data_IF_895718499041
#
_entry.id   IF_895718499041
#
_cell.length_a   1.000
_cell.length_b   1.000
_cell.length_c   1.000
_cell.angle_alpha   90.00
_cell.angle_beta   90.00
_cell.angle_gamma   90.00
#
_symmetry.space_group_name_H-M   'P 1'
#
loop_
_entity.id
_entity.type
_entity.pdbx_description
1 polymer ?
#
# COMPACT_ATOMS: atom_id res chain seq x y z
N UNK A 1 10.85 -112.15 -34.02
CA UNK A 1 12.06 -110.86 -33.31
C UNK A 1 11.78 -109.57 -33.32
N UNK A 2 11.67 -109.24 -32.34
CA UNK A 2 12.67 -107.65 -31.64
C UNK A 2 12.67 -106.30 -32.80
N UNK A 3 12.05 -105.57 -32.29
CA UNK A 3 12.49 -104.73 -30.76
C UNK A 3 12.27 -103.68 -30.40
N UNK A 4 11.55 -103.74 -28.68
CA UNK A 4 11.10 -102.74 -28.15
C UNK A 4 12.33 -101.36 -27.83
N UNK A 5 11.83 -100.12 -27.86
CA UNK A 5 12.41 -99.33 -26.58
C UNK A 5 11.54 -97.70 -27.42
N UNK A 6 11.33 -96.58 -26.62
CA UNK A 6 11.30 -96.34 -25.49
C UNK A 6 10.60 -94.98 -25.03
N UNK A 7 10.38 -94.77 -24.09
CA UNK A 7 10.16 -92.98 -23.70
C UNK A 7 9.15 -91.96 -24.15
N UNK A 8 7.99 -92.22 -22.80
CA UNK A 8 7.51 -90.86 -22.64
C UNK A 8 8.16 -89.99 -21.89
N UNK A 9 8.04 -88.31 -21.85
CA UNK A 9 7.45 -88.03 -20.90
C UNK A 9 6.49 -87.01 -21.09
N UNK A 10 5.50 -87.27 -19.89
CA UNK A 10 4.53 -85.78 -19.90
C UNK A 10 4.83 -84.12 -19.87
N UNK A 11 4.49 -83.61 -20.27
CA UNK A 11 5.01 -82.68 -20.03
C UNK A 11 3.64 -81.41 -20.35
N UNK A 12 3.48 -81.50 -19.08
CA UNK A 12 2.50 -79.86 -18.16
C UNK A 12 2.28 -79.34 -19.04
N UNK A 13 0.28 -79.58 -19.23
CA UNK A 13 -0.39 -77.97 -19.13
C UNK A 13 0.56 -76.67 -18.36
N UNK A 14 1.08 -75.52 -19.19
CA UNK A 14 1.67 -74.63 -18.72
C UNK A 14 0.54 -73.21 -19.24
N UNK A 15 -0.32 -73.11 -18.40
CA UNK A 15 -1.04 -72.33 -18.35
C UNK A 15 -0.62 -70.63 -18.01
N UNK A 16 -0.01 -70.17 -19.41
CA UNK A 16 0.55 -68.26 -18.84
C UNK A 16 0.09 -67.46 -19.52
N UNK A 17 -1.41 -67.28 -19.05
CA UNK A 17 -1.67 -65.99 -18.99
C UNK A 17 -1.20 -65.27 -17.96
N UNK A 18 -0.91 -63.77 -17.71
CA UNK A 18 -1.88 -63.03 -18.31
C UNK A 18 -1.03 -61.63 -18.41
N UNK A 19 -1.69 -60.55 -19.50
CA UNK A 19 -1.63 -59.01 -19.02
C UNK A 19 -0.37 -58.28 -18.88
N UNK A 20 -0.07 -58.01 -19.90
CA UNK A 20 0.68 -56.32 -20.20
C UNK A 20 0.24 -55.41 -19.55
N UNK A 21 0.15 -55.82 -18.22
CA UNK A 21 0.08 -54.19 -16.76
C UNK A 21 0.86 -53.24 -17.39
N UNK A 22 1.45 -52.60 -18.30
CA UNK A 22 2.32 -51.27 -17.87
C UNK A 22 1.82 -50.73 -16.66
N UNK A 23 1.41 -50.88 -15.64
CA UNK A 23 1.42 -50.51 -14.31
C UNK A 23 2.31 -49.22 -14.35
N UNK A 24 1.17 -47.87 -14.97
CA UNK A 24 2.08 -46.70 -15.00
C UNK A 24 2.09 -46.37 -13.52
N UNK A 25 3.85 -46.30 -13.12
CA UNK A 25 4.13 -45.93 -12.01
C UNK A 25 3.58 -44.53 -11.67
N UNK A 26 2.49 -44.72 -10.69
CA UNK A 26 1.96 -43.36 -10.15
C UNK A 26 2.80 -42.90 -9.24
N UNK A 27 4.27 -41.77 -9.80
CA UNK A 27 4.31 -41.16 -8.89
C UNK A 27 3.95 -40.12 -8.13
N UNK A 28 3.34 -41.17 -6.85
CA UNK A 28 3.29 -40.30 -6.15
C UNK A 28 4.07 -38.64 -5.43
N UNK A 29 3.36 -37.48 -6.12
CA UNK A 29 3.87 -36.56 -5.91
C UNK A 29 4.54 -36.64 -4.08
N UNK A 30 5.74 -36.37 -3.23
CA UNK A 30 5.90 -36.34 -2.76
C UNK A 30 6.80 -34.67 -2.54
N UNK A 31 6.40 -33.76 -1.42
CA UNK A 31 6.93 -32.29 -1.33
C UNK A 31 8.21 -32.46 -1.30
N UNK A 32 8.86 -31.98 -1.93
CA UNK A 32 10.45 -31.82 -1.34
C UNK A 32 11.08 -31.14 -0.84
N UNK A 33 12.28 -30.65 -0.02
CA UNK A 33 13.18 -29.83 0.88
C UNK A 33 13.22 -28.78 -0.75
N UNK A 34 13.18 -29.19 -1.80
CA UNK A 34 14.08 -28.36 -2.78
C UNK A 34 13.02 -27.49 -3.17
N UNK A 35 11.83 -28.44 -3.03
CA UNK A 35 10.54 -27.33 -3.38
C UNK A 35 10.41 -26.06 -2.44
N UNK A 36 10.44 -26.38 -1.32
CA UNK A 36 10.58 -25.27 -0.68
C UNK A 36 11.59 -24.42 -0.46
N UNK A 37 12.81 -24.73 -0.71
CA UNK A 37 14.08 -23.68 -0.85
C UNK A 37 13.73 -23.08 -2.43
N UNK A 38 13.07 -23.50 -3.57
CA UNK A 38 12.59 -22.68 -4.68
C UNK A 38 11.66 -21.52 -4.18
N UNK A 39 10.75 -22.06 -3.03
CA UNK A 39 9.27 -20.92 -3.47
C UNK A 39 9.73 -20.21 -2.40
N UNK A 40 10.30 -20.63 -1.30
CA UNK A 40 10.99 -19.19 -0.22
C UNK A 40 11.68 -18.41 -1.05
N UNK A 41 12.65 -18.99 -1.83
CA UNK A 41 13.95 -17.70 -3.21
C UNK A 41 12.87 -17.66 -3.64
N UNK A 42 11.67 -17.72 -4.39
CA UNK A 42 10.90 -17.04 -5.49
C UNK A 42 9.75 -16.00 -4.44
N UNK A 43 9.49 -15.84 -3.23
CA UNK A 43 8.79 -15.48 -2.62
C UNK A 43 9.85 -14.31 -2.03
N UNK A 44 11.05 -14.07 -1.50
CA UNK A 44 12.00 -13.45 -0.99
C UNK A 44 12.26 -12.16 -2.12
N UNK A 45 12.73 -12.86 -3.59
CA UNK A 45 13.01 -11.84 -4.50
C UNK A 45 11.74 -11.15 -4.72
N UNK A 46 10.86 -11.26 -4.97
CA UNK A 46 9.24 -11.09 -5.02
C UNK A 46 9.06 -9.68 -3.91
N UNK A 47 9.56 -10.13 -2.84
CA UNK A 47 9.51 -9.05 -1.61
C UNK A 47 10.36 -8.11 -1.97
N UNK A 48 11.20 -8.51 -2.23
CA UNK A 48 12.22 -7.68 -2.44
C UNK A 48 12.06 -6.43 -3.07
N UNK A 49 11.53 -6.19 -3.75
CA UNK A 49 10.96 -5.33 -4.98
C UNK A 49 9.50 -4.84 -4.72
N UNK A 50 8.64 -5.79 -4.08
CA UNK A 50 7.78 -5.23 -3.84
C UNK A 50 7.25 -4.27 -2.72
N UNK A 51 8.22 -4.51 -1.57
CA UNK A 51 8.12 -3.89 -0.68
C UNK A 51 8.43 -2.02 -0.94
N UNK A 52 9.43 -1.89 -1.73
CA UNK A 52 9.74 -0.32 -1.96
C UNK A 52 8.75 0.06 -2.53
N UNK A 53 8.16 -0.98 -4.11
CA UNK A 53 7.05 -0.10 -4.89
C UNK A 53 6.26 0.55 -4.02
N UNK A 54 5.60 -0.48 -3.22
CA UNK A 54 4.47 -0.75 -2.60
C UNK A 54 4.19 0.88 -1.18
N UNK A 55 5.35 1.55 -0.75
CA UNK A 55 5.78 2.56 -0.03
C UNK A 55 5.85 3.70 -0.70
N UNK A 56 6.40 3.65 -1.99
CA UNK A 56 6.42 4.70 -2.78
C UNK A 56 4.93 5.66 -3.32
N UNK A 57 3.69 4.20 -3.79
CA UNK A 57 2.72 4.50 -4.34
C UNK A 57 1.58 4.94 -3.16
N UNK A 58 1.78 4.90 -1.50
CA UNK A 58 1.71 5.15 -0.58
C UNK A 58 1.69 6.71 -0.45
N UNK A 59 2.92 6.95 -0.66
CA UNK A 59 3.27 8.37 -0.45
C UNK A 59 2.95 9.03 -1.59
N UNK A 60 2.55 8.82 -2.66
CA UNK A 60 2.09 9.32 -3.62
C UNK A 60 1.03 9.95 -3.33
N UNK A 61 0.29 8.76 -3.25
CA UNK A 61 -1.28 9.12 -2.11
C UNK A 61 -1.21 10.30 -1.17
N UNK A 62 -0.55 9.74 -0.60
CA UNK A 62 -0.61 11.00 0.64
C UNK A 62 -0.11 12.40 0.14
N UNK A 63 0.71 12.64 -0.76
CA UNK A 63 1.30 14.09 -1.30
C UNK A 63 -0.42 14.56 -2.16
N UNK A 64 -0.51 13.86 -2.67
CA UNK A 64 -2.00 13.75 -3.60
C UNK A 64 -2.93 15.26 -2.55
N UNK A 65 -3.27 13.72 -1.28
CA UNK A 65 -4.20 14.46 -0.36
C UNK A 65 -3.98 15.89 0.14
N UNK A 66 -2.65 15.21 1.07
CA UNK A 66 -1.86 16.30 1.20
C UNK A 66 -2.70 17.98 0.40
N UNK A 67 -1.84 18.10 -0.81
CA UNK A 67 -1.86 18.75 -1.42
C UNK A 67 -3.33 19.63 -1.66
N UNK A 68 -3.98 18.86 -2.01
CA UNK A 68 -5.81 18.97 -2.08
C UNK A 68 -6.14 19.36 -1.01
N UNK A 69 -5.79 19.04 0.51
CA UNK A 69 -6.38 19.14 1.88
C UNK A 69 -5.83 20.83 1.73
N UNK A 70 -4.72 21.43 1.64
CA UNK A 70 -3.99 22.42 1.95
C UNK A 70 -4.82 23.51 0.83
N UNK A 71 -5.03 22.94 -0.44
CA UNK A 71 -5.25 23.68 -1.66
C UNK A 71 -6.65 24.28 -0.96
N UNK A 72 -7.42 23.15 -0.60
CA UNK A 72 -9.05 23.71 -0.13
C UNK A 72 -9.08 24.87 1.55
N UNK A 73 -8.07 24.50 2.37
CA UNK A 73 -7.80 25.30 3.23
C UNK A 73 -7.81 26.52 2.72
N UNK A 74 -6.99 26.70 2.46
CA UNK A 74 -6.17 27.61 1.86
C UNK A 74 -7.24 28.66 0.93
N UNK A 75 -8.13 28.21 -0.22
CA UNK A 75 -9.22 28.57 -0.41
C UNK A 75 -10.17 29.48 0.27
N UNK A 76 -10.80 28.12 1.37
CA UNK A 76 -11.79 29.05 2.22
C UNK A 76 -11.61 29.91 3.26
N UNK A 77 -9.55 29.72 3.49
CA UNK A 77 -9.39 31.09 4.43
C UNK A 77 -8.96 32.50 3.43
N UNK A 78 -9.03 32.40 2.52
CA UNK A 78 -8.81 33.51 1.77
C UNK A 78 -10.59 33.62 1.10
N UNK A 79 -11.51 32.64 1.25
CA UNK A 79 -12.88 32.80 1.22
C UNK A 79 -13.61 33.67 2.69
N UNK A 80 -13.20 33.12 3.77
CA UNK A 80 -13.73 33.76 4.83
C UNK A 80 -13.04 35.40 5.10
N UNK A 81 -11.64 35.01 4.42
CA UNK A 81 -11.18 37.24 4.11
C UNK A 81 -12.24 37.64 3.90
N UNK A 82 -12.52 37.42 2.61
CA UNK A 82 -13.29 38.32 1.77
C UNK A 82 -14.43 38.59 2.03
N UNK A 83 -15.59 37.50 2.96
CA UNK A 83 -16.73 38.24 2.96
C UNK A 83 -16.19 38.81 4.96
N UNK A 84 -15.51 38.23 5.54
CA UNK A 84 -15.66 39.02 7.02
C UNK A 84 -14.66 40.13 6.77
N UNK A 85 -14.00 40.39 6.11
CA UNK A 85 -13.21 41.58 6.21
C UNK A 85 -11.85 41.30 7.01
N UNK A 86 -11.35 40.01 7.57
CA UNK A 86 -10.45 39.70 8.06
C UNK A 86 -10.21 38.07 8.17
N UNK A 87 -9.04 37.99 8.38
CA UNK A 87 -8.38 36.13 8.55
C UNK A 87 -8.89 35.68 9.93
N UNK A 88 -9.24 34.32 9.94
CA UNK A 88 -9.85 33.60 10.93
C UNK A 88 -9.13 33.63 11.87
N UNK A 89 -9.06 33.82 13.20
CA UNK A 89 -8.24 33.62 14.23
C UNK A 89 -7.84 32.50 14.11
N UNK A 90 -8.38 31.28 13.67
CA UNK A 90 -8.15 29.66 13.80
C UNK A 90 -8.70 28.90 13.17
N UNK A 91 -7.97 27.54 12.61
CA UNK A 91 -8.82 27.00 12.29
C UNK A 91 -10.50 26.63 12.67
N UNK A 92 -10.45 26.43 13.76
CA UNK A 92 -11.73 25.88 14.34
C UNK A 92 -12.83 27.01 13.98
N UNK A 93 -12.01 28.19 13.79
CA UNK A 93 -13.61 29.50 13.38
C UNK A 93 -13.83 28.87 12.10
N UNK A 94 -13.33 28.42 11.36
CA UNK A 94 -13.62 28.15 9.85
C UNK A 94 -15.04 27.13 10.04
N UNK A 95 -14.34 25.99 10.95
CA UNK A 95 -15.39 25.08 11.18
C UNK A 95 -16.82 25.48 12.49
N UNK A 96 -16.70 26.55 12.93
CA UNK A 96 -17.73 26.92 13.74
C UNK A 96 -18.38 27.99 13.21
N UNK A 97 -18.05 28.42 11.83
CA UNK A 97 -18.70 29.63 10.90
C UNK A 97 -19.79 28.60 9.78
N UNK A 98 -18.86 27.38 9.56
CA UNK A 98 -20.05 26.74 8.53
C UNK A 98 -18.82 26.64 7.39
N UNK A 99 -17.79 27.37 7.49
CA UNK A 99 -16.76 27.45 6.02
C UNK A 99 -16.14 26.26 5.76
N UNK A 100 -16.05 25.08 6.76
CA UNK A 100 -15.52 24.10 6.81
C UNK A 100 -15.89 22.78 7.92
N UNK A 101 -16.51 22.09 7.14
CA UNK A 101 -17.58 20.90 7.73
C UNK A 101 -16.58 19.85 8.93
N UNK A 102 -15.34 20.16 8.68
CA UNK A 102 -14.44 19.18 9.91
C UNK A 102 -12.87 19.53 9.30
N UNK A 103 -12.09 20.07 10.26
CA UNK A 103 -10.65 20.25 9.82
C UNK A 103 -9.90 18.68 9.28
N UNK A 104 -9.41 18.50 7.97
CA UNK A 104 -8.75 17.46 7.45
C UNK A 104 -7.70 16.65 8.08
N UNK A 105 -7.91 15.65 8.23
CA UNK A 105 -6.65 14.78 8.73
C UNK A 105 -5.17 15.33 7.66
N UNK A 106 -4.16 15.32 8.53
CA UNK A 106 -2.59 15.48 7.85
C UNK A 106 -2.23 13.69 7.65
N UNK A 107 -2.55 13.75 6.11
CA UNK A 107 -1.97 11.92 6.30
C UNK A 107 -0.12 11.70 6.37
N UNK A 108 0.17 11.97 6.75
CA UNK A 108 2.23 12.19 7.26
C UNK A 108 1.91 12.07 8.26
N UNK A 109 1.07 12.72 9.73
CA UNK A 109 1.25 12.56 10.78
C UNK A 109 0.08 12.08 11.72
N UNK A 110 -1.37 12.12 10.86
CA UNK A 110 -2.20 11.23 11.29
C UNK A 110 -3.00 12.04 12.51
N UNK A 111 -3.09 12.85 11.99
CA UNK A 111 -3.93 13.85 12.96
C UNK A 111 -4.23 15.51 12.39
N UNK A 112 -5.67 16.11 12.40
CA UNK A 112 -5.90 17.05 12.85
C UNK A 112 -5.19 18.61 13.68
N UNK A 113 -4.90 17.74 14.38
CA UNK A 113 -4.20 18.44 15.25
C UNK A 113 -2.74 19.24 15.03
N UNK A 114 -1.95 18.72 13.73
CA UNK A 114 -0.79 19.07 13.79
C UNK A 114 -0.55 19.91 12.61
N UNK A 115 -1.52 20.72 12.11
CA UNK A 115 -1.47 21.59 10.96
C UNK A 115 -0.60 23.08 11.73
N UNK A 116 0.46 23.97 10.84
CA UNK A 116 1.15 24.43 10.97
C UNK A 116 0.55 25.76 10.71
N UNK A 117 -0.16 26.82 11.16
CA UNK A 117 -0.59 28.14 10.65
C UNK A 117 0.17 28.80 11.15
N UNK A 118 0.70 29.67 10.08
CA UNK A 118 0.94 30.98 9.91
C UNK A 118 0.15 32.24 10.11
N UNK A 119 0.57 32.83 10.87
CA UNK A 119 -0.23 34.38 11.08
C UNK A 119 0.05 35.54 11.36
N UNK A 120 -0.76 36.22 10.16
CA UNK A 120 0.05 37.67 10.21
C UNK A 120 -0.81 38.58 10.56
N UNK A 121 -0.14 39.69 10.72
CA UNK A 121 -0.87 40.67 11.80
C UNK A 121 -1.52 41.98 10.17
N UNK A 122 -2.88 41.99 10.26
CA UNK A 122 -3.73 42.43 9.25
C UNK A 122 -3.99 43.92 10.34
N UNK A 123 -3.65 45.04 9.43
CA UNK A 123 -4.32 46.35 9.83
C UNK A 123 -5.69 46.41 8.93
N UNK A 124 -6.67 46.11 9.88
CA UNK A 124 -7.67 46.18 10.23
C UNK A 124 -8.25 48.13 10.32
N UNK A 125 -7.48 48.55 10.57
CA UNK A 125 -7.74 49.84 11.02
C UNK A 125 -6.30 50.65 11.41
N UNK A 126 -5.90 52.09 11.84
CA UNK A 126 -5.02 52.69 11.82
C UNK A 126 -4.51 52.40 13.45
N UNK A 127 -5.81 52.01 13.83
CA UNK A 127 -5.82 52.22 15.33
C UNK A 127 -5.62 50.06 16.22
N UNK A 128 -6.27 49.25 15.36
CA UNK A 128 -6.54 47.72 15.60
C UNK A 128 -5.80 47.28 14.14
N UNK A 129 -4.99 46.70 15.08
CA UNK A 129 -3.91 45.35 13.84
C UNK A 129 -5.35 43.91 14.34
N UNK A 130 -5.50 42.99 13.82
CA UNK A 130 -6.34 41.89 13.72
C UNK A 130 -5.47 40.85 13.48
N UNK A 131 -4.50 39.91 14.14
CA UNK A 131 -4.29 38.64 14.24
C UNK A 131 -4.93 38.05 13.46
N UNK A 132 -4.24 37.31 12.30
CA UNK A 132 -5.12 35.79 12.00
C UNK A 132 -4.31 34.94 11.18
N UNK A 133 -4.99 33.44 10.43
CA UNK A 133 -4.11 32.42 9.97
C UNK A 133 -4.67 33.33 8.52
N UNK A 134 -3.12 32.90 8.01
CA UNK A 134 -3.26 33.75 6.61
C UNK A 134 -2.50 32.43 5.47
N UNK A 135 -2.03 31.14 6.57
CA UNK A 135 -1.23 30.07 5.67
C UNK A 135 -1.48 29.07 6.63
N UNK A 136 -1.32 27.97 6.17
CA UNK A 136 -1.71 26.54 6.87
C UNK A 136 -0.33 25.32 5.89
N UNK A 137 0.17 24.83 7.11
CA UNK A 137 1.38 23.95 6.42
C UNK A 137 1.23 22.71 6.87
N UNK A 138 1.50 21.57 6.92
CA UNK A 138 1.79 20.46 7.44
C UNK A 138 2.14 20.40 8.45
N UNK A 139 2.31 19.30 9.39
CA UNK A 139 3.28 19.24 10.55
C UNK A 139 4.37 18.09 10.34
N UNK A 140 4.53 18.18 9.29
CA UNK A 140 5.42 16.74 8.92
C UNK A 140 6.93 17.65 8.53
N UNK A 141 8.00 16.77 8.78
CA UNK A 141 9.05 17.57 8.87
C UNK A 141 9.78 16.53 7.68
N UNK A 142 8.77 15.41 7.09
CA UNK A 142 9.10 14.77 5.56
C UNK A 142 9.36 15.37 4.30
N UNK A 143 10.62 15.10 3.82
CA UNK A 143 10.65 15.72 2.29
C UNK A 143 9.82 14.72 1.63
N UNK A 144 9.28 15.60 0.38
CA UNK A 144 8.26 14.92 -0.61
C UNK A 144 9.33 14.43 -1.49
N UNK A 145 8.85 13.69 -2.54
CA UNK A 145 9.63 13.14 -3.49
C UNK A 145 10.42 14.52 -4.32
N UNK A 146 9.96 15.67 -4.28
CA UNK A 146 10.19 17.14 -5.14
C UNK A 146 11.57 17.71 -4.47
N UNK A 147 11.41 17.41 -2.82
CA UNK A 147 12.60 17.66 -2.47
C UNK A 147 12.54 18.97 -1.52
N UNK A 148 11.37 20.04 -1.33
CA UNK A 148 11.30 20.74 -0.18
C UNK A 148 10.35 20.17 1.10
N UNK A 149 10.71 20.40 2.18
CA UNK A 149 10.02 19.79 3.26
C UNK A 149 8.28 20.28 3.33
N UNK A 150 7.25 19.76 3.39
CA UNK A 150 5.91 19.44 3.96
C UNK A 150 5.68 20.92 4.65
N UNK A 151 6.05 20.82 5.79
CA UNK A 151 6.34 22.35 6.48
C UNK A 151 6.19 23.18 5.90
N UNK A 152 7.16 23.70 4.57
CA UNK A 152 7.50 24.61 3.96
C UNK A 152 7.18 25.02 2.40
N UNK A 153 5.56 24.04 2.19
CA UNK A 153 4.80 24.50 0.58
C UNK A 153 3.63 24.53 1.27
#
# INVERSE_FOLDING_TARGET
MQQKASGSPEHSARKVEPDLWIEGASLTPGFTLLEMMLVVAIILLLCSIAVPHYQRTLTFAHEAQLRDDLFTMRSIIDRFTLDNKRPPESLNELVGKGYLGAIPIDPFTGSDQTWQVEMEESAASPEVSVRGVVDVHSGSDQLPLAGAPYSNC
#
